data_IF_392374412348
#
_entry.id   IF_392374412348
#
_cell.length_a   1.000
_cell.length_b   1.000
_cell.length_c   1.000
_cell.angle_alpha   90.00
_cell.angle_beta   90.00
_cell.angle_gamma   90.00
#
_symmetry.space_group_name_H-M   'P 1'
#
loop_
_entity.id
_entity.type
_entity.pdbx_description
1 polymer ?
#
# COMPACT_ATOMS: atom_id res chain seq x y z
N UNK A 1 9.58 -18.16 -9.13
CA UNK A 1 10.60 -17.41 -8.70
C UNK A 1 11.25 -16.54 -9.39
N UNK A 2 12.44 -17.33 -9.65
CA UNK A 2 14.25 -16.87 -10.41
C UNK A 2 13.63 -15.49 -11.48
N UNK A 3 12.69 -16.12 -12.21
CA UNK A 3 12.41 -15.63 -13.38
C UNK A 3 11.47 -14.47 -13.00
N UNK A 4 10.42 -14.28 -12.21
CA UNK A 4 9.92 -13.04 -11.43
C UNK A 4 10.74 -12.19 -10.61
N UNK A 5 11.73 -12.39 -10.30
CA UNK A 5 12.89 -11.57 -9.51
C UNK A 5 14.01 -11.18 -10.74
N UNK A 6 13.47 -11.63 -12.15
CA UNK A 6 14.23 -11.00 -13.30
C UNK A 6 13.70 -10.10 -13.77
N UNK A 7 12.10 -9.95 -13.67
CA UNK A 7 11.33 -9.22 -14.28
C UNK A 7 11.26 -8.07 -13.54
N UNK A 8 11.14 -8.28 -11.60
CA UNK A 8 11.27 -6.96 -11.19
C UNK A 8 12.46 -6.05 -11.02
N UNK A 9 13.78 -6.91 -11.40
CA UNK A 9 15.18 -6.13 -11.59
C UNK A 9 15.04 -5.76 -12.94
N UNK A 10 14.33 -5.92 -14.32
CA UNK A 10 14.41 -5.34 -15.94
C UNK A 10 15.33 -6.36 -15.97
N UNK A 11 16.05 -7.38 -15.59
CA UNK A 11 17.48 -8.01 -15.95
C UNK A 11 17.02 -9.31 -16.82
N UNK A 12 18.09 -9.11 -18.04
CA UNK A 12 18.28 -10.50 -18.72
C UNK A 12 19.31 -11.65 -18.07
N UNK A 13 18.48 -12.44 -18.81
CA UNK A 13 19.25 -14.16 -18.28
C UNK A 13 21.29 -13.81 -18.69
N UNK A 14 21.07 -12.89 -19.86
CA UNK A 14 22.39 -13.04 -20.00
C UNK A 14 23.11 -12.20 -19.03
N UNK A 15 22.52 -10.77 -18.88
CA UNK A 15 22.75 -10.13 -17.91
C UNK A 15 23.05 -10.34 -16.58
N UNK A 16 22.24 -11.17 -16.04
CA UNK A 16 22.63 -12.06 -14.87
C UNK A 16 23.74 -13.04 -14.70
N UNK A 17 24.10 -13.64 -16.09
CA UNK A 17 24.99 -14.54 -15.96
C UNK A 17 26.58 -13.78 -15.80
N UNK A 18 26.46 -12.36 -16.28
CA UNK A 18 27.71 -11.50 -16.28
C UNK A 18 27.87 -10.94 -14.49
N UNK A 19 27.21 -10.68 -14.27
CA UNK A 19 26.81 -9.55 -13.11
C UNK A 19 27.60 -10.87 -11.89
N UNK A 20 27.04 -11.97 -11.95
CA UNK A 20 27.25 -13.16 -10.85
C UNK A 20 27.92 -14.11 -11.12
N UNK A 21 28.55 -14.12 -12.55
CA UNK A 21 29.33 -14.73 -13.03
C UNK A 21 28.96 -15.94 -13.04
N UNK A 22 27.68 -16.23 -12.78
CA UNK A 22 26.94 -17.86 -13.30
C UNK A 22 26.95 -18.14 -14.40
N UNK A 23 27.20 -19.47 -14.50
CA UNK A 23 27.53 -20.14 -16.04
C UNK A 23 26.09 -20.01 -16.66
N UNK A 24 26.02 -19.16 -17.63
CA UNK A 24 24.49 -18.75 -18.61
C UNK A 24 23.79 -20.17 -18.64
N UNK A 25 24.28 -21.95 -18.65
CA UNK A 25 23.75 -23.00 -18.44
C UNK A 25 23.08 -23.48 -17.12
N UNK A 26 23.64 -23.00 -16.06
CA UNK A 26 22.82 -22.94 -14.34
C UNK A 26 22.13 -22.40 -14.34
N UNK A 27 21.95 -20.78 -14.63
CA UNK A 27 20.76 -19.98 -14.82
C UNK A 27 19.62 -20.09 -15.45
N UNK A 28 19.90 -20.75 -16.93
CA UNK A 28 19.08 -21.37 -17.58
C UNK A 28 17.86 -22.69 -17.41
N UNK A 29 18.95 -23.35 -16.16
CA UNK A 29 18.64 -24.56 -15.91
C UNK A 29 17.40 -24.35 -14.57
N UNK A 30 17.97 -23.12 -13.89
CA UNK A 30 17.52 -22.73 -12.64
C UNK A 30 16.58 -22.34 -12.77
N UNK A 31 16.08 -21.00 -14.20
CA UNK A 31 15.44 -20.46 -14.30
C UNK A 31 13.64 -21.30 -15.02
N UNK A 32 14.15 -22.31 -15.56
CA UNK A 32 13.12 -23.49 -15.89
C UNK A 32 13.11 -24.18 -15.44
N UNK A 33 13.40 -24.26 -14.28
CA UNK A 33 12.96 -25.40 -13.11
C UNK A 33 13.60 -26.86 -13.48
N UNK A 34 14.79 -26.70 -14.24
CA UNK A 34 15.53 -27.97 -14.35
C UNK A 34 16.39 -28.79 -12.74
N UNK A 35 16.82 -27.65 -12.20
CA UNK A 35 17.77 -27.32 -11.49
C UNK A 35 16.93 -27.25 -10.04
N UNK A 36 16.99 -27.37 -9.17
CA UNK A 36 16.26 -27.12 -8.03
C UNK A 36 17.61 -26.20 -7.20
N UNK A 37 17.15 -24.99 -6.64
CA UNK A 37 17.59 -24.71 -5.19
C UNK A 37 18.04 -25.13 -4.27
N UNK A 38 17.75 -26.09 -3.80
CA UNK A 38 18.02 -27.40 -2.65
C UNK A 38 19.52 -27.74 -2.66
N UNK A 39 19.92 -27.60 -4.34
CA UNK A 39 20.64 -28.54 -5.00
C UNK A 39 21.86 -28.07 -5.91
N UNK A 40 22.09 -26.32 -5.42
CA UNK A 40 22.77 -25.53 -5.94
C UNK A 40 24.02 -25.49 -4.72
N UNK A 41 25.32 -24.92 -5.28
CA UNK A 41 26.28 -24.64 -4.08
C UNK A 41 26.03 -23.55 -3.60
N UNK A 42 26.55 -23.76 -2.74
CA UNK A 42 26.69 -22.20 -1.19
C UNK A 42 26.68 -21.15 -1.90
N UNK A 43 28.00 -20.98 -2.85
CA UNK A 43 28.61 -20.17 -3.37
C UNK A 43 27.47 -19.45 -4.80
N UNK A 44 26.60 -20.02 -5.16
CA UNK A 44 25.98 -20.21 -6.07
C UNK A 44 24.61 -19.40 -5.69
N UNK A 45 24.05 -19.58 -4.48
CA UNK A 45 23.16 -19.73 -3.74
C UNK A 45 23.23 -17.94 -3.09
N UNK A 46 24.25 -17.90 -2.59
CA UNK A 46 25.12 -16.49 -2.05
C UNK A 46 24.97 -15.64 -3.16
N UNK A 47 25.63 -15.81 -4.15
CA UNK A 47 25.43 -15.14 -5.36
C UNK A 47 24.66 -14.22 -5.78
N UNK A 48 23.27 -15.08 -6.54
CA UNK A 48 22.00 -14.96 -6.50
C UNK A 48 21.21 -13.81 -5.39
N UNK A 49 21.25 -14.43 -4.30
CA UNK A 49 20.66 -13.71 -2.92
C UNK A 49 21.32 -12.66 -3.09
N UNK A 50 22.92 -12.67 -3.22
CA UNK A 50 23.63 -10.98 -3.18
C UNK A 50 22.87 -10.26 -4.27
N UNK A 51 22.77 -10.46 -5.20
CA UNK A 51 22.66 -10.05 -6.61
C UNK A 51 20.71 -9.44 -6.59
N UNK A 52 19.97 -10.15 -5.82
CA UNK A 52 18.99 -10.06 -5.56
C UNK A 52 18.50 -9.11 -4.48
N UNK A 53 19.08 -8.46 -3.82
CA UNK A 53 19.04 -8.04 -2.44
C UNK A 53 18.08 -8.76 -0.99
N UNK A 54 18.60 -10.33 -1.16
CA UNK A 54 18.06 -11.10 -0.49
C UNK A 54 18.95 -11.85 1.05
N UNK A 55 18.50 -12.49 1.63
CA UNK A 55 18.94 -13.55 2.38
C UNK A 55 19.47 -14.78 1.62
N UNK A 56 20.33 -15.72 1.96
CA UNK A 56 20.50 -16.61 1.58
C UNK A 56 19.29 -18.00 2.14
N UNK A 57 18.24 -17.63 3.20
CA UNK A 57 17.64 -18.34 3.54
C UNK A 57 16.34 -18.16 2.79
N UNK A 58 15.67 -16.70 2.19
CA UNK A 58 14.41 -16.39 1.57
C UNK A 58 14.61 -16.85 0.28
N UNK A 59 16.01 -16.88 -0.33
CA UNK A 59 16.21 -17.60 -1.81
C UNK A 59 16.03 -18.67 -1.90
N UNK A 60 16.54 -20.15 -0.70
CA UNK A 60 16.90 -20.98 -0.29
C UNK A 60 15.41 -21.56 -0.24
N UNK A 61 14.70 -21.18 0.95
CA UNK A 61 13.32 -21.63 1.35
C UNK A 61 12.33 -21.53 0.14
N UNK A 62 12.90 -21.12 -0.99
CA UNK A 62 11.37 -20.76 -1.90
C UNK A 62 10.50 -19.59 -1.88
N UNK A 63 11.34 -18.88 -0.45
CA UNK A 63 10.43 -17.70 0.10
C UNK A 63 10.15 -16.75 -0.75
N UNK A 64 10.04 -16.61 -1.70
CA UNK A 64 10.01 -15.19 -2.82
C UNK A 64 8.62 -15.05 -3.10
N UNK A 65 7.50 -14.61 -2.16
CA UNK A 65 6.69 -13.77 -1.99
C UNK A 65 5.57 -13.63 -0.78
N UNK A 66 5.95 -12.43 0.19
CA UNK A 66 4.62 -12.55 0.43
C UNK A 66 3.70 -12.32 0.17
N UNK A 67 2.50 -12.87 0.25
CA UNK A 67 1.10 -13.28 -0.53
C UNK A 67 1.29 -11.77 -0.20
N UNK A 68 0.35 -10.69 -1.22
CA UNK A 68 0.60 -9.44 -0.77
C UNK A 68 -1.28 -9.44 -1.21
N UNK A 69 -1.78 -9.20 -0.18
CA UNK A 69 -3.73 -9.22 0.11
C UNK A 69 -3.63 -7.67 0.46
N UNK A 70 -4.89 -7.23 -0.79
CA UNK A 70 -5.13 -5.98 -0.89
C UNK A 70 -6.84 -5.63 -0.51
N UNK A 71 -6.63 -5.18 0.58
CA UNK A 71 -7.81 -5.14 1.81
C UNK A 71 -8.67 -4.08 1.34
N UNK A 72 -10.21 -3.33 1.04
CA UNK A 72 -10.55 -2.29 0.82
C UNK A 72 -12.16 -2.69 1.12
N UNK A 73 -12.68 -1.49 0.70
CA UNK A 73 -13.69 -1.42 0.83
C UNK A 73 -14.89 -0.74 -0.41
N UNK A 74 -15.81 -1.03 -1.04
CA UNK A 74 -16.88 0.21 -2.29
C UNK A 74 -18.35 -0.35 -1.08
N UNK A 75 -18.56 1.35 -0.42
CA UNK A 75 -19.71 1.43 0.29
C UNK A 75 -19.63 0.45 1.61
N UNK A 76 -20.50 -0.99 1.70
CA UNK A 76 -20.78 -1.99 2.31
C UNK A 76 -19.57 -3.15 2.17
N UNK A 77 -19.21 -3.32 0.76
CA UNK A 77 -18.90 -4.27 0.25
C UNK A 77 -17.48 -4.48 0.49
N UNK A 78 -16.56 -5.68 1.33
CA UNK A 78 -15.42 -5.48 1.54
C UNK A 78 -14.76 -6.10 0.36
N UNK A 79 -13.80 -6.15 0.10
CA UNK A 79 -12.75 -7.18 -0.97
C UNK A 79 -11.55 -7.13 -0.72
N UNK A 80 -11.16 -8.75 -0.68
CA UNK A 80 -9.78 -9.24 -0.67
C UNK A 80 -8.87 -9.07 -1.70
N UNK A 81 -8.18 -8.97 -1.94
CA UNK A 81 -7.72 -9.00 -3.87
C UNK A 81 -5.85 -9.31 -3.68
N UNK A 82 -5.72 -10.58 -4.70
CA UNK A 82 -4.14 -10.40 -4.78
C UNK A 82 -4.24 -10.99 -6.20
N UNK A 83 -3.21 -11.12 -6.63
CA UNK A 83 -2.72 -11.79 -8.06
C UNK A 83 -3.93 -12.70 -8.43
N UNK A 84 -4.64 -12.31 -9.65
CA UNK A 84 -5.33 -13.64 -10.01
C UNK A 84 -6.57 -13.50 -9.60
N UNK A 85 -7.00 -12.94 -8.27
CA UNK A 85 -7.70 -13.70 -6.95
C UNK A 85 -8.58 -12.00 -6.53
N UNK A 86 -9.87 -11.78 -6.82
CA UNK A 86 -10.58 -11.71 -5.88
C UNK A 86 -11.95 -11.92 -4.99
N UNK A 87 -11.83 -11.65 -3.63
CA UNK A 87 -13.06 -12.30 -3.13
C UNK A 87 -13.45 -11.00 -2.30
N UNK A 88 -14.98 -11.23 -1.77
CA UNK A 88 -15.65 -10.09 -1.34
C UNK A 88 -16.72 -10.52 -0.03
N UNK A 89 -16.98 -9.65 0.93
CA UNK A 89 -18.35 -9.72 1.31
C UNK A 89 -19.16 -9.33 1.94
N UNK A 90 -20.38 -8.91 2.37
CA UNK A 90 -20.51 -7.76 2.57
C UNK A 90 -20.51 -7.38 4.41
N UNK A 91 -20.38 -6.46 4.30
CA UNK A 91 -20.14 -5.90 5.39
C UNK A 91 -21.31 -4.94 6.24
N UNK A 92 -20.84 -5.01 7.83
CA UNK A 92 -22.10 -4.34 8.37
C UNK A 92 -22.24 -2.72 7.85
N UNK A 93 -23.91 -2.94 8.14
CA UNK A 93 -24.32 -1.23 7.92
C UNK A 93 -23.80 0.12 7.97
N UNK A 94 -23.02 -0.14 9.18
CA UNK A 94 -22.76 1.09 9.38
C UNK A 94 -21.25 1.24 8.77
N UNK A 95 -20.75 0.15 8.21
CA UNK A 95 -19.29 0.54 7.42
C UNK A 95 -19.04 1.63 6.46
N UNK A 96 -18.02 2.42 6.78
CA UNK A 96 -17.50 3.62 6.06
C UNK A 96 -16.37 3.30 5.16
N UNK A 97 -15.59 2.79 6.17
CA UNK A 97 -14.09 2.45 5.79
C UNK A 97 -12.51 1.55 6.20
N UNK A 98 -12.10 0.93 6.14
CA UNK A 98 -10.85 0.64 6.82
C UNK A 98 -9.81 1.07 6.54
N UNK A 99 -8.95 1.44 7.63
CA UNK A 99 -8.05 2.35 8.04
C UNK A 99 -6.98 1.72 8.03
N UNK A 100 -6.54 0.95 8.85
CA UNK A 100 -4.89 0.22 8.90
C UNK A 100 -5.49 -1.12 9.78
N UNK A 101 -4.50 -2.04 9.02
CA UNK A 101 -4.19 -3.24 10.05
C UNK A 101 -3.38 -2.73 11.12
N UNK A 102 -4.20 -3.08 11.93
CA UNK A 102 -2.95 -3.12 13.64
C UNK A 102 -2.13 -4.77 13.75
N UNK A 103 -2.85 -5.60 13.43
CA UNK A 103 -2.35 -7.12 13.40
C UNK A 103 -3.22 -8.07 12.71
N UNK A 104 -2.43 -8.99 12.64
CA UNK A 104 -2.95 -10.49 12.09
C UNK A 104 -2.69 -11.90 12.71
N UNK A 105 -3.36 -12.15 13.43
CA UNK A 105 -3.54 -13.51 14.11
C UNK A 105 -4.10 -14.90 13.43
N UNK A 106 -3.58 -15.79 13.39
CA UNK A 106 -4.45 -16.86 13.29
C UNK A 106 -5.47 -16.89 11.95
N UNK A 107 -4.82 -16.10 10.78
CA UNK A 107 -5.54 -15.24 9.90
C UNK A 107 -6.67 -14.57 9.80
N UNK A 108 -7.18 -14.06 11.34
CA UNK A 108 -7.80 -12.86 11.73
C UNK A 108 -7.36 -11.80 11.51
N UNK A 109 -7.55 -10.70 10.58
CA UNK A 109 -7.00 -9.53 10.67
C UNK A 109 -7.83 -8.28 11.93
N UNK A 110 -7.19 -7.63 12.40
CA UNK A 110 -7.69 -6.56 12.75
C UNK A 110 -7.67 -5.66 12.29
N UNK A 111 -8.59 -4.67 12.02
CA UNK A 111 -8.30 -3.76 11.47
C UNK A 111 -9.11 -2.48 12.41
N UNK A 112 -8.56 -1.29 11.75
CA UNK A 112 -8.78 -0.21 12.14
C UNK A 112 -10.15 0.42 11.51
N UNK A 113 -11.26 0.83 11.83
CA UNK A 113 -12.32 0.62 10.76
C UNK A 113 -12.85 1.57 11.27
N UNK A 114 -13.33 2.60 9.82
CA UNK A 114 -14.43 3.78 10.15
C UNK A 114 -15.97 3.30 10.12
N UNK A 115 -16.69 4.04 11.41
CA UNK A 115 -18.01 3.64 11.38
C UNK A 115 -18.59 4.61 11.14
N UNK A 116 -20.03 4.57 11.05
CA UNK A 116 -20.94 5.41 10.95
C UNK A 116 -22.04 5.26 12.24
N UNK A 117 -22.35 6.14 13.27
CA UNK A 117 -23.98 5.95 14.54
C UNK A 117 -24.91 6.24 13.60
N UNK A 118 -26.04 6.51 14.43
CA UNK A 118 -27.21 6.53 14.10
C UNK A 118 -27.54 8.19 13.80
N UNK A 119 -26.85 8.55 14.48
CA UNK A 119 -26.72 10.15 14.47
C UNK A 119 -25.61 10.70 13.12
N UNK A 120 -25.32 9.73 12.62
CA UNK A 120 -23.80 10.27 11.09
C UNK A 120 -22.46 10.42 11.38
N UNK A 121 -22.57 10.73 13.16
CA UNK A 121 -20.83 10.81 13.42
C UNK A 121 -20.10 9.51 13.41
N UNK A 122 -18.98 9.55 12.70
CA UNK A 122 -17.97 8.81 12.44
C UNK A 122 -16.98 8.66 13.43
N UNK A 123 -16.99 7.04 14.21
CA UNK A 123 -16.03 6.73 15.30
C UNK A 123 -15.00 5.58 14.24
N UNK A 124 -14.14 5.39 15.28
CA UNK A 124 -12.91 4.40 14.76
C UNK A 124 -13.34 3.38 15.69
N UNK A 125 -12.94 1.86 15.11
CA UNK A 125 -13.46 1.00 15.73
C UNK A 125 -12.70 -0.31 15.75
N UNK A 126 -11.79 -1.07 16.45
CA UNK A 126 -11.23 -2.40 15.57
C UNK A 126 -12.08 -3.21 15.28
N UNK A 127 -11.91 -3.91 14.01
CA UNK A 127 -13.17 -4.64 13.56
C UNK A 127 -12.20 -5.92 13.13
N UNK A 128 -12.31 -7.35 13.10
CA UNK A 128 -12.21 -8.38 12.99
C UNK A 128 -12.77 -9.14 12.01
N UNK A 129 -11.76 -9.60 11.20
CA UNK A 129 -12.26 -9.81 9.29
C UNK A 129 -10.89 -11.10 9.63
N UNK A 130 -12.14 -12.28 9.74
CA UNK A 130 -11.26 -13.80 9.04
C UNK A 130 -11.32 -13.69 8.05
N UNK A 131 -10.10 -14.09 7.31
CA UNK A 131 -9.69 -14.36 5.84
C UNK A 131 -10.01 -15.77 5.33
N UNK A 132 -10.22 -16.22 6.39
CA UNK A 132 -10.84 -18.07 5.24
C UNK A 132 -12.58 -18.02 5.56
N UNK A 133 -13.13 -17.52 6.22
CA UNK A 133 -14.45 -16.88 5.68
C UNK A 133 -14.59 -16.12 4.52
N UNK A 134 -13.37 -15.20 3.67
CA UNK A 134 -13.63 -14.34 2.48
C UNK A 134 -12.87 -15.04 1.68
N UNK A 135 -12.37 -16.16 2.26
CA UNK A 135 -12.02 -17.24 1.27
C UNK A 135 -12.36 -18.19 1.06
N UNK A 136 -13.80 -18.53 1.60
CA UNK A 136 -14.69 -19.93 1.49
C UNK A 136 -14.97 -20.36 -0.18
N UNK A 137 -14.69 -19.51 -0.95
CA UNK A 137 -14.98 -20.29 -2.33
C UNK A 137 -14.00 -20.44 -2.98
N UNK A 138 -12.47 -20.59 -2.10
CA UNK A 138 -11.11 -20.65 -2.55
C UNK A 138 -10.89 -21.86 -1.55
N UNK A 139 -9.32 -22.54 -1.98
CA UNK A 139 -8.21 -23.35 -1.12
C UNK A 139 -7.59 -22.05 -0.73
N UNK A 140 -8.58 -21.99 0.63
CA UNK A 140 -8.07 -21.19 1.74
C UNK A 140 -6.48 -21.37 2.47
N UNK A 141 -6.54 -22.57 2.63
CA UNK A 141 -5.69 -23.33 3.16
C UNK A 141 -3.96 -22.97 2.28
N UNK A 142 -4.11 -23.09 1.15
CA UNK A 142 -3.14 -23.06 0.41
C UNK A 142 -2.90 -21.34 0.42
N UNK A 143 -3.80 -20.78 0.25
CA UNK A 143 -3.69 -19.27 -0.01
C UNK A 143 -2.84 -18.43 1.25
N UNK A 144 -3.21 -18.91 2.44
CA UNK A 144 -3.01 -18.35 3.66
C UNK A 144 -1.93 -19.22 4.50
N UNK A 145 -1.43 -20.41 4.06
CA UNK A 145 -0.10 -21.43 4.11
C UNK A 145 1.16 -20.36 4.33
N UNK A 146 1.81 -19.46 3.16
CA UNK A 146 2.75 -19.03 3.16
C UNK A 146 3.05 -17.48 4.14
N UNK A 147 3.90 -16.76 4.57
CA UNK A 147 3.92 -15.91 5.30
C UNK A 147 3.41 -15.01 4.14
N UNK A 148 2.00 -14.30 4.63
CA UNK A 148 1.16 -12.85 3.33
C UNK A 148 1.27 -11.63 4.48
N UNK A 149 0.74 -10.55 3.72
CA UNK A 149 0.69 -9.61 3.78
C UNK A 149 -0.74 -8.35 3.94
N UNK A 150 -1.26 -7.81 4.66
CA UNK A 150 -2.48 -7.13 3.85
C UNK A 150 -2.27 -5.41 3.88
N UNK A 151 -2.25 -5.21 2.83
CA UNK A 151 -2.24 -3.87 2.78
C UNK A 151 -3.70 -3.17 2.82
N UNK A 152 -4.03 -2.11 3.19
CA UNK A 152 -5.38 -1.14 3.04
C UNK A 152 -4.92 -0.88 1.52
N UNK A 153 -6.64 -0.39 0.67
CA UNK A 153 -6.61 -0.01 -0.57
C UNK A 153 -6.44 -0.76 -1.60
N UNK A 154 -6.94 -0.35 -2.63
CA UNK A 154 -7.43 -1.07 -4.15
C UNK A 154 -6.15 -1.46 -4.69
N UNK A 155 -5.46 -2.57 -5.02
CA UNK A 155 -4.51 -2.44 -5.96
C UNK A 155 -4.50 -2.19 -7.83
N UNK A 156 -3.17 -1.57 -8.36
CA UNK A 156 -3.12 -0.82 -9.32
C UNK A 156 -3.73 0.12 -9.59
N UNK A 157 -4.26 0.91 -8.81
CA UNK A 157 -4.66 2.39 -8.63
C UNK A 157 -3.63 3.33 -9.36
N UNK A 158 -4.28 3.88 -10.62
CA UNK A 158 -3.22 5.18 -10.93
C UNK A 158 -3.46 6.38 -10.08
N UNK A 159 -2.18 6.86 -10.05
CA UNK A 159 -1.80 7.98 -9.44
C UNK A 159 -3.22 8.70 -8.83
N UNK A 160 -4.05 8.91 -10.11
CA UNK A 160 -5.23 10.23 -9.83
C UNK A 160 -6.33 9.40 -8.67
N UNK A 161 -6.52 8.05 -8.95
CA UNK A 161 -7.52 6.92 -8.11
C UNK A 161 -6.68 6.90 -6.71
N UNK A 162 -5.33 6.67 -6.60
CA UNK A 162 -4.99 6.83 -5.37
C UNK A 162 -5.61 8.10 -4.63
N UNK A 163 -4.99 9.06 -4.82
CA UNK A 163 -4.79 10.30 -4.35
C UNK A 163 -6.57 10.63 -4.23
N UNK A 164 -7.67 10.27 -5.06
CA UNK A 164 -9.14 10.02 -5.06
C UNK A 164 -9.20 9.39 -3.69
N UNK A 165 -8.45 8.08 -3.17
CA UNK A 165 -9.21 7.51 -1.84
C UNK A 165 -8.27 8.09 -0.90
N UNK A 166 -7.20 8.70 -0.79
CA UNK A 166 -6.69 9.07 0.14
C UNK A 166 -6.53 10.98 0.65
N UNK A 167 -7.51 11.15 -0.56
CA UNK A 167 -7.81 12.76 -0.32
C UNK A 167 -9.05 12.95 0.88
N UNK A 168 -9.19 13.71 1.61
CA UNK A 168 -9.55 14.14 2.67
C UNK A 168 -10.56 15.24 1.85
N UNK A 169 -10.00 15.47 0.93
CA UNK A 169 -11.14 16.45 0.14
C UNK A 169 -10.51 16.62 -1.34
N UNK A 170 -11.44 17.02 -2.27
CA UNK A 170 -10.29 17.69 -3.83
C UNK A 170 -10.89 18.48 -4.37
N UNK A 171 -10.64 19.54 -4.66
CA UNK A 171 -11.23 21.65 -4.55
C UNK A 171 -10.00 21.53 -5.67
N UNK A 172 -10.72 22.43 -7.18
CA UNK A 172 -9.64 22.71 -7.49
C UNK A 172 -8.21 21.93 -8.69
N UNK A 173 -8.91 20.66 -9.08
CA UNK A 173 -7.21 20.07 -9.27
C UNK A 173 -6.57 19.73 -8.52
N UNK A 174 -6.73 19.61 -7.25
CA UNK A 174 -5.73 19.63 -6.05
C UNK A 174 -6.61 18.19 -5.03
N UNK A 175 -5.65 17.48 -4.93
CA UNK A 175 -5.93 16.63 -3.43
C UNK A 175 -5.19 17.11 -2.48
N UNK A 176 -6.30 17.32 -1.93
CA UNK A 176 -5.87 17.93 -0.38
C UNK A 176 -6.09 16.56 1.27
N UNK A 177 -4.88 16.16 1.04
CA UNK A 177 -4.73 14.71 1.99
C UNK A 177 -3.87 15.42 3.69
N UNK A 178 -4.99 15.23 4.97
CA UNK A 178 -4.10 15.28 5.98
C UNK A 178 -2.64 14.79 6.66
N UNK A 179 -2.28 15.60 6.90
CA UNK A 179 -0.95 15.20 7.61
C UNK A 179 -0.72 15.35 8.98
N UNK A 180 -0.90 14.52 9.67
CA UNK A 180 -0.99 14.47 11.30
C UNK A 180 0.86 14.97 11.57
N UNK A 181 0.59 15.55 12.67
CA UNK A 181 1.41 16.05 13.69
C UNK A 181 1.25 16.24 15.22
N UNK A 182 1.75 14.80 15.84
CA UNK A 182 1.36 15.04 17.25
C UNK A 182 1.24 15.83 18.41
N UNK A 183 1.15 16.98 17.66
CA UNK A 183 1.75 18.53 18.80
C UNK A 183 -0.11 19.41 18.57
N UNK A 184 -0.69 18.75 17.44
CA UNK A 184 -2.03 19.49 17.76
C UNK A 184 -2.18 20.40 16.62
N UNK A 185 -0.78 20.36 15.85
CA UNK A 185 -1.00 21.35 14.52
C UNK A 185 -1.59 20.64 13.26
N UNK A 186 -2.84 21.15 12.69
CA UNK A 186 -2.99 20.66 11.21
C UNK A 186 -2.17 20.68 10.27
N UNK A 187 -1.83 19.43 9.67
CA UNK A 187 -0.85 20.35 8.34
C UNK A 187 -1.67 19.29 7.30
N UNK A 188 -1.41 19.78 6.02
CA UNK A 188 -2.37 19.22 4.66
C UNK A 188 -1.11 19.05 3.94
N UNK A 189 -1.15 18.16 2.99
CA UNK A 189 -0.74 17.93 1.97
C UNK A 189 -1.35 18.13 0.92
N UNK A 190 -0.76 18.76 -0.25
CA UNK A 190 -1.73 18.98 -1.83
C UNK A 190 -0.89 18.87 -2.55
N UNK A 191 -1.78 18.23 -3.54
CA UNK A 191 -1.54 17.68 -4.70
C UNK A 191 -1.76 17.69 -5.68
N UNK A 192 -1.47 18.20 -7.08
CA UNK A 192 -2.39 18.67 -8.36
C UNK A 192 -2.79 16.87 -9.08
N UNK A 193 -4.31 17.00 -9.38
CA UNK A 193 -4.33 15.26 -9.87
C UNK A 193 -4.35 15.51 -11.12
N UNK A 194 -3.64 16.64 -12.15
CA UNK A 194 -3.24 16.27 -13.45
C UNK A 194 -1.76 16.33 -13.30
N UNK A 195 -1.36 16.66 -12.31
CA UNK A 195 0.29 16.70 -12.24
C UNK A 195 0.96 15.96 -10.94
N UNK A 196 0.68 14.67 -10.65
CA UNK A 196 0.92 14.08 -9.88
C UNK A 196 2.52 14.49 -8.68
N UNK A 197 3.27 14.89 -9.50
CA UNK A 197 4.43 15.35 -9.02
C UNK A 197 4.66 16.96 -8.49
N UNK A 198 3.84 17.65 -8.65
CA UNK A 198 3.64 18.68 -8.13
C UNK A 198 2.69 18.95 -6.60
N UNK A 199 3.21 19.25 -5.36
CA UNK A 199 3.09 19.02 -4.24
C UNK A 199 3.68 20.07 -3.09
N UNK A 200 2.96 20.17 -2.35
CA UNK A 200 3.01 21.36 -1.10
C UNK A 200 2.04 21.07 0.00
N UNK A 201 3.22 21.40 0.95
CA UNK A 201 2.55 20.94 2.67
C UNK A 201 2.48 22.51 2.87
N UNK A 202 1.23 22.23 4.03
CA UNK A 202 0.73 23.62 4.50
C UNK A 202 0.82 23.22 5.80
N UNK A 203 0.96 24.18 6.52
CA UNK A 203 0.20 24.34 7.76
C UNK A 203 -1.24 25.25 7.85
N UNK A 204 -1.77 24.40 8.40
CA UNK A 204 -3.41 24.94 8.62
C UNK A 204 -3.79 26.39 9.45
N UNK A 205 -2.63 26.80 10.67
CA UNK A 205 -3.21 27.64 11.33
C UNK A 205 -3.35 29.31 10.72
N UNK A 206 -1.94 29.30 10.08
CA UNK A 206 -1.51 30.68 9.82
C UNK A 206 -1.79 30.62 8.04
N UNK A 207 -1.38 29.48 7.58
CA UNK A 207 -1.48 29.08 5.97
C UNK A 207 0.09 29.53 5.18
N UNK A 208 0.67 28.74 6.42
CA UNK A 208 2.54 28.83 6.21
C UNK A 208 2.51 27.73 5.33
N UNK A 209 3.22 28.14 4.05
CA UNK A 209 3.66 26.94 2.94
C UNK A 209 5.40 26.21 4.06
N UNK A 210 5.04 25.15 4.52
CA UNK A 210 6.35 24.31 5.01
C UNK A 210 7.14 23.79 4.02
N UNK A 211 7.08 23.28 2.47
CA UNK A 211 7.77 22.57 1.68
C UNK A 211 6.90 22.87 0.36
N UNK A 212 7.11 22.63 -0.80
CA UNK A 212 6.40 23.13 -2.00
C UNK A 212 7.48 22.90 -3.35
N UNK A 213 7.06 22.29 -3.89
CA UNK A 213 7.64 22.16 -6.03
C UNK A 213 6.91 22.81 -6.85
N UNK A 214 5.37 23.34 -6.65
CA UNK A 214 4.89 23.99 -7.30
C UNK A 214 5.10 25.63 -7.85
N UNK A 215 4.52 25.87 -8.92
CA UNK A 215 4.82 27.36 -8.99
C UNK A 215 4.23 28.31 -8.27
N UNK A 216 4.65 29.55 -8.41
CA UNK A 216 4.04 30.29 -7.30
C UNK A 216 2.15 30.65 -7.79
N UNK A 217 1.87 30.92 -8.91
CA UNK A 217 0.59 30.69 -9.57
C UNK A 217 -0.21 29.05 -8.98
N UNK A 218 0.22 28.08 -9.01
CA UNK A 218 -0.25 27.23 -8.81
C UNK A 218 -0.29 27.01 -6.93
N UNK A 219 0.69 27.34 -6.10
CA UNK A 219 0.85 27.37 -4.50
C UNK A 219 -0.33 28.44 -4.38
N UNK A 220 -0.89 29.89 -5.32
CA UNK A 220 -1.67 30.40 -4.90
C UNK A 220 -3.31 30.03 -4.68
N UNK A 221 -3.18 29.33 -5.80
CA UNK A 221 -4.69 28.49 -5.67
C UNK A 221 -4.63 27.24 -5.25
N UNK A 222 -3.33 26.70 -4.41
CA UNK A 222 -3.40 25.26 -3.42
C UNK A 222 -3.80 26.28 -1.97
N UNK A 223 -3.51 27.26 -2.27
CA UNK A 223 -3.44 28.05 -0.39
C UNK A 223 -5.00 28.35 -0.91
N UNK A 224 -5.44 29.15 -1.60
CA UNK A 224 -7.07 29.35 -1.73
C UNK A 224 -7.92 28.47 -1.75
N UNK A 225 -7.41 27.00 -2.31
CA UNK A 225 -8.45 26.14 -1.91
C UNK A 225 -8.61 25.38 -0.51
N UNK A 226 -7.15 25.55 0.50
CA UNK A 226 -7.21 25.29 1.26
C UNK A 226 -8.25 26.43 2.29
N UNK A 227 -8.20 27.60 1.98
CA UNK A 227 -8.86 28.73 3.08
C UNK A 227 -10.23 28.64 2.83
N UNK A 228 -10.76 28.10 1.56
CA UNK A 228 -11.68 28.39 0.78
C UNK A 228 -12.84 26.70 1.92
N UNK A 229 -12.09 25.72 2.17
CA UNK A 229 -12.58 24.87 2.45
C UNK A 229 -12.14 24.50 3.93
N UNK A 230 -11.64 25.30 4.36
CA UNK A 230 -10.90 24.81 6.10
C UNK A 230 -11.68 24.51 6.75
N UNK A 231 -12.91 24.72 7.23
CA UNK A 231 -13.95 24.52 8.49
C UNK A 231 -14.03 23.00 8.30
N UNK A 232 -14.31 22.42 6.65
CA UNK A 232 -14.49 20.66 6.64
C UNK A 232 -13.08 20.14 6.73
N UNK A 233 -11.97 20.53 6.46
CA UNK A 233 -10.82 20.10 6.60
C UNK A 233 -10.90 20.11 8.03
N UNK A 234 -10.87 21.04 8.98
CA UNK A 234 -11.00 20.93 10.18
C UNK A 234 -11.70 19.82 10.75
N UNK A 235 -12.82 19.73 10.19
CA UNK A 235 -14.08 18.59 10.68
C UNK A 235 -13.55 17.48 10.61
N UNK A 236 -12.79 17.17 9.33
CA UNK A 236 -12.14 15.85 8.81
C UNK A 236 -11.38 15.30 10.00
N UNK A 237 -10.32 16.41 10.24
CA UNK A 237 -9.39 16.50 11.13
C UNK A 237 -9.44 15.39 12.57
N UNK A 238 -10.89 16.30 13.25
CA UNK A 238 -11.47 15.45 14.14
C UNK A 238 -11.71 14.44 14.28
N UNK A 239 -12.62 13.91 12.75
CA UNK A 239 -13.07 12.73 12.62
C UNK A 239 -12.30 11.79 12.31
N UNK A 240 -10.82 11.86 11.91
CA UNK A 240 -9.99 11.15 10.82
C UNK A 240 -8.54 11.16 11.77
N UNK A 241 -8.58 10.38 12.92
CA UNK A 241 -7.29 10.05 13.74
C UNK A 241 -5.70 10.38 13.03
N UNK A 242 -5.12 10.81 13.81
CA UNK A 242 -3.72 11.04 13.37
C UNK A 242 -2.77 10.00 12.08
N UNK A 243 -2.93 10.41 11.09
CA UNK A 243 -2.46 9.36 10.08
C UNK A 243 -0.67 9.89 10.22
N UNK A 244 -0.15 8.87 11.29
CA UNK A 244 1.22 8.45 11.28
C UNK A 244 2.05 8.62 9.65
N UNK A 245 2.70 9.11 8.91
CA UNK A 245 3.07 9.13 8.05
C UNK A 245 4.08 7.79 7.56
N UNK A 246 3.50 8.04 5.99
CA UNK A 246 4.28 6.78 5.44
C UNK A 246 5.47 7.26 5.56
N UNK A 247 6.68 6.91 6.23
CA UNK A 247 8.11 6.88 6.30
C UNK A 247 8.64 6.42 5.03
N UNK A 248 8.43 6.94 3.75
CA UNK A 248 9.20 7.23 2.62
C UNK A 248 10.87 7.49 3.72
N UNK A 249 11.74 5.83 3.51
CA UNK A 249 12.57 5.80 3.53
C UNK A 249 13.37 4.62 2.77
#
# INVERSE_FOLDING_TARGET
MLRELMEEKDVSSYQLSKDTGIPYATLNDLINGKRDFHKITAETLYRLATYFDLTMDELYAGKLRKRVFYLYNEDRQVYLQTKGLTASYLGPKNLLSLHRVKEIRDHVVTVETYFTNTDGQIYLEDDFIDLTDILSEYDAENLLQDSYTIMIGKPNLSAQERLLDEACLVSDNMAIILKDNSVGEIQVDIINMARHTARMSLRLRDYAVLATNMSDAMQKRAIEAVKRNSKQIIEKSKSTPPMKGHNVR
#
